data_IF_532614065840
#
_entry.id   IF_532614065840
#
_cell.length_a   1.000
_cell.length_b   1.000
_cell.length_c   1.000
_cell.angle_alpha   90.00
_cell.angle_beta   90.00
_cell.angle_gamma   90.00
#
_symmetry.space_group_name_H-M   'P 1'
#
loop_
_entity.id
_entity.type
_entity.pdbx_description
1 polymer ?
#
# COMPACT_ATOMS: atom_id res chain seq x y z
N UNK A 1 -16.43 -12.88 10.50
CA UNK A 1 -16.31 -11.56 9.64
C UNK A 1 -14.73 -11.22 8.92
N UNK A 2 -15.04 -11.70 7.79
CA UNK A 2 -13.85 -11.87 7.08
C UNK A 2 -12.77 -10.01 7.07
N UNK A 3 -12.46 -9.98 7.79
CA UNK A 3 -11.53 -8.83 7.51
C UNK A 3 -10.58 -8.02 6.56
N UNK A 4 -10.72 -7.49 6.15
CA UNK A 4 -10.56 -6.79 4.49
C UNK A 4 -8.44 -6.64 5.05
N UNK A 5 -7.95 -7.83 4.28
CA UNK A 5 -6.21 -7.10 4.89
C UNK A 5 -5.92 -6.21 3.55
N UNK A 6 -4.94 -5.56 4.55
CA UNK A 6 -3.96 -4.72 3.53
C UNK A 6 -2.97 -4.73 4.09
N UNK A 7 -2.23 -4.91 2.60
CA UNK A 7 -0.75 -5.67 2.22
C UNK A 7 0.21 -4.51 2.38
N UNK A 8 1.72 -4.49 2.99
CA UNK A 8 2.32 -3.82 2.53
C UNK A 8 3.51 -4.43 1.66
N UNK A 9 3.69 -3.60 0.33
CA UNK A 9 4.24 -4.07 -0.26
C UNK A 9 5.71 -3.07 -0.52
N UNK A 10 7.17 -3.80 -1.04
CA UNK A 10 8.16 -3.00 -1.08
C UNK A 10 8.24 -2.89 -2.77
N UNK A 11 8.88 -1.84 -3.64
CA UNK A 11 9.56 -2.05 -4.73
C UNK A 11 10.90 -2.46 -4.62
N UNK A 12 11.09 -3.71 -5.21
CA UNK A 12 12.46 -4.29 -5.61
C UNK A 12 12.64 -4.17 -7.26
N UNK A 13 14.01 -4.45 -7.39
CA UNK A 13 14.19 -4.79 -8.55
C UNK A 13 13.82 -5.92 -9.59
N UNK A 14 13.09 -6.81 -8.74
CA UNK A 14 11.83 -7.95 -9.44
C UNK A 14 10.15 -7.55 -9.48
N UNK A 15 10.14 -6.31 -8.96
CA UNK A 15 9.18 -5.55 -9.21
C UNK A 15 8.16 -5.38 -7.38
N UNK A 16 7.20 -5.73 -7.11
CA UNK A 16 6.50 -5.14 -5.82
C UNK A 16 6.69 -6.72 -5.07
N UNK A 17 6.99 -6.65 -3.99
CA UNK A 17 6.86 -7.76 -3.09
C UNK A 17 6.27 -7.12 -2.29
N UNK A 18 5.46 -8.75 -1.12
CA UNK A 18 4.70 -8.66 0.22
C UNK A 18 6.21 -8.44 1.77
N UNK A 19 5.81 -7.24 2.54
CA UNK A 19 6.63 -7.35 3.46
C UNK A 19 5.66 -7.63 4.44
N UNK A 20 4.61 -7.05 4.69
CA UNK A 20 4.12 -7.06 5.99
C UNK A 20 2.44 -6.82 5.75
N UNK A 21 1.28 -7.01 6.53
CA UNK A 21 -0.04 -7.08 6.25
C UNK A 21 -0.93 -6.82 8.06
N UNK A 22 -1.99 -6.01 7.66
CA UNK A 22 -2.52 -5.71 8.70
C UNK A 22 -3.71 -5.81 8.48
N UNK A 23 -4.75 -5.81 9.34
CA UNK A 23 -6.49 -5.22 9.60
C UNK A 23 -6.72 -4.24 8.96
N UNK A 24 -5.77 -2.96 9.46
CA UNK A 24 -6.65 -1.44 9.06
C UNK A 24 -6.12 -0.58 7.83
N UNK A 25 -6.21 -0.51 7.47
CA UNK A 25 -6.14 0.39 6.16
C UNK A 25 -4.93 1.76 6.86
N UNK A 26 -5.17 2.41 7.90
CA UNK A 26 -4.35 3.83 8.20
C UNK A 26 -3.43 3.14 8.80
N UNK A 27 -3.29 2.42 9.67
CA UNK A 27 -2.11 1.55 10.47
C UNK A 27 -1.30 1.04 9.24
N UNK A 28 -1.68 0.43 8.19
CA UNK A 28 -0.86 0.18 6.90
C UNK A 28 -0.38 1.26 6.50
N UNK A 29 -0.52 1.91 5.43
CA UNK A 29 -0.33 3.46 5.20
C UNK A 29 0.39 3.93 6.04
N UNK A 30 0.67 4.61 7.31
CA UNK A 30 1.20 5.00 8.33
C UNK A 30 2.88 4.52 8.43
N UNK A 31 2.47 3.02 8.39
CA UNK A 31 3.59 2.16 8.37
C UNK A 31 4.36 2.48 7.33
N UNK A 32 3.41 2.36 5.86
CA UNK A 32 4.21 1.94 4.72
C UNK A 32 5.37 3.51 4.55
N UNK A 33 4.63 4.62 4.98
CA UNK A 33 4.73 5.88 5.01
C UNK A 33 6.09 5.87 6.19
N UNK A 34 6.21 5.20 7.37
CA UNK A 34 7.23 5.97 8.50
C UNK A 34 8.64 4.60 7.65
N UNK A 35 8.43 3.48 7.20
CA UNK A 35 9.36 2.94 6.53
C UNK A 35 10.31 3.80 5.33
N UNK A 36 9.38 3.95 4.74
CA UNK A 36 9.94 4.69 3.11
C UNK A 36 10.76 5.83 3.63
N UNK A 37 10.44 6.75 4.76
CA UNK A 37 10.64 7.35 5.04
C UNK A 37 12.07 7.30 5.84
N UNK A 38 12.57 6.05 6.98
CA UNK A 38 13.50 5.60 7.55
C UNK A 38 14.32 4.87 6.35
N UNK A 39 14.31 4.07 5.55
CA UNK A 39 15.16 3.65 4.66
C UNK A 39 15.32 4.03 3.54
N UNK A 40 14.54 4.87 3.10
CA UNK A 40 14.39 5.59 1.11
C UNK A 40 13.80 4.90 0.41
N UNK A 41 13.23 3.33 0.67
CA UNK A 41 12.48 2.90 -0.20
C UNK A 41 11.38 2.70 -0.24
N UNK A 42 10.76 2.78 -1.60
CA UNK A 42 9.44 2.36 -2.02
C UNK A 42 8.14 1.59 -1.67
N UNK A 43 7.08 2.22 -0.93
CA UNK A 43 6.22 1.34 -0.43
C UNK A 43 4.93 1.87 -1.35
N UNK A 44 3.91 0.54 -1.49
CA UNK A 44 2.80 0.91 -1.45
C UNK A 44 1.25 -0.71 -0.60
N UNK A 45 0.59 0.06 -0.27
CA UNK A 45 -0.34 -0.56 0.54
C UNK A 45 -1.32 -1.16 -0.52
N UNK A 46 -1.93 -2.73 -0.66
CA UNK A 46 -2.88 -3.40 -1.58
C UNK A 46 -4.02 -3.50 -0.67
N UNK A 47 -5.18 -3.84 -1.19
CA UNK A 47 -6.07 -4.71 -0.74
C UNK A 47 -7.07 -4.51 -1.91
N UNK A 48 -7.67 -5.74 -1.61
CA UNK A 48 -8.90 -5.93 -2.77
C UNK A 48 -10.08 -5.19 -2.98
N UNK A 49 -10.06 -4.33 -1.41
CA UNK A 49 -11.36 -3.04 -1.46
C UNK A 49 -10.41 -1.73 -1.65
N UNK A 50 -9.37 -1.54 -2.10
CA UNK A 50 -8.88 -0.59 -2.14
C UNK A 50 -9.67 0.36 -3.33
N UNK A 51 -9.94 1.52 -2.88
CA UNK A 51 -10.47 2.42 -4.04
C UNK A 51 -9.58 3.43 -4.42
N UNK A 52 -8.56 3.51 -3.59
CA UNK A 52 -7.04 4.50 -4.03
C UNK A 52 -5.89 3.80 -3.82
N UNK A 53 -4.88 3.69 -4.52
CA UNK A 53 -3.62 3.39 -4.83
C UNK A 53 -2.78 4.57 -3.94
N UNK A 54 -1.96 4.21 -2.86
CA UNK A 54 -0.82 5.20 -2.51
C UNK A 54 0.47 4.40 -2.79
N UNK A 55 1.24 5.09 -3.16
CA UNK A 55 2.70 4.89 -3.14
C UNK A 55 3.65 5.84 -2.41
N UNK A 56 4.37 5.02 -1.49
CA UNK A 56 5.04 5.66 -0.49
C UNK A 56 6.57 6.28 -0.88
N UNK A 57 7.46 7.17 -0.53
CA UNK A 57 8.22 7.78 -0.97
C UNK A 57 9.05 8.35 0.25
N UNK A 58 10.56 8.17 0.30
CA UNK A 58 10.95 9.50 1.06
C UNK A 58 10.44 10.70 0.84
N UNK A 59 9.86 11.47 0.04
CA UNK A 59 9.52 12.58 -0.81
C UNK A 59 7.94 13.01 -0.27
N UNK A 60 7.14 11.76 0.09
CA UNK A 60 6.01 12.03 0.22
C UNK A 60 5.18 10.54 -0.32
N UNK A 61 3.93 11.68 -0.36
CA UNK A 61 2.77 10.12 -1.27
C UNK A 61 2.19 10.67 -2.39
N UNK A 62 2.22 9.84 -3.69
CA UNK A 62 1.44 9.68 -4.50
C UNK A 62 0.57 8.86 -4.66
N UNK A 63 -0.73 9.52 -5.03
CA UNK A 63 -2.30 8.41 -4.78
C UNK A 63 -2.79 8.38 -6.11
N UNK A 64 -3.61 7.91 -6.75
CA UNK A 64 -4.58 7.52 -7.68
C UNK A 64 -5.69 6.77 -7.23
N UNK A 65 -6.68 7.05 -7.91
CA UNK A 65 -8.00 6.01 -7.97
C UNK A 65 -8.30 4.83 -8.60
N UNK A 66 -8.19 3.85 -7.98
CA UNK A 66 -8.57 2.71 -9.13
C UNK A 66 -9.78 2.50 -9.44
N UNK A 67 -9.94 2.10 -10.82
CA UNK A 67 -11.64 1.88 -11.47
C UNK A 67 -11.81 0.68 -10.61
N UNK A 68 -12.89 1.12 -9.99
CA UNK A 68 -13.71 0.17 -9.45
C UNK A 68 -14.17 -0.73 -10.55
N UNK A 69 -13.86 -2.42 -9.93
CA UNK A 69 -14.56 -3.34 -11.07
C UNK A 69 -15.76 -3.33 -11.55
N UNK A 70 -16.24 -2.67 -12.40
CA UNK A 70 -17.39 -2.67 -12.99
C UNK A 70 -18.16 -3.89 -12.66
N UNK A 71 -18.89 -3.82 -11.50
CA UNK A 71 -19.85 -5.37 -11.22
C UNK A 71 -20.51 -4.98 -12.41
N UNK A 72 -20.47 -5.70 -13.69
CA UNK A 72 -21.83 -6.09 -14.49
C UNK A 72 -22.49 -7.47 -14.48
#
# INVERSE_FOLDING_TARGET
MQGSMYTIELLTHQGWSRAEAHEQRELAEMQAMLKSQADGQTYRVTSPELSTLCVFTQQGARCWELDQPSVA
#
